data_IF_103884721378
#
_entry.id   IF_103884721378
#
_cell.length_a   1.000
_cell.length_b   1.000
_cell.length_c   1.000
_cell.angle_alpha   90.00
_cell.angle_beta   90.00
_cell.angle_gamma   90.00
#
_symmetry.space_group_name_H-M   'P 1'
#
loop_
_entity.id
_entity.type
_entity.pdbx_description
1 polymer ?
#
# COMPACT_ATOMS: atom_id res chain seq x y z
N UNK A 1 -22.06 -8.52 9.78
CA UNK A 1 -20.71 -8.33 9.61
C UNK A 1 -19.73 -8.21 8.59
N UNK A 2 -19.27 -7.63 7.74
CA UNK A 2 -18.40 -8.09 6.61
C UNK A 2 -17.53 -8.99 6.57
N UNK A 3 -16.97 -9.66 5.77
CA UNK A 3 -15.77 -10.78 6.18
C UNK A 3 -14.43 -9.57 6.43
N UNK A 4 -14.43 -8.81 5.57
CA UNK A 4 -12.98 -8.12 5.72
C UNK A 4 -13.26 -6.96 6.95
N UNK A 5 -14.17 -6.55 7.69
CA UNK A 5 -14.39 -6.15 9.10
C UNK A 5 -13.88 -7.48 9.93
N UNK A 6 -13.79 -8.58 9.63
CA UNK A 6 -13.78 -9.86 10.32
C UNK A 6 -12.41 -10.20 10.52
N UNK A 7 -11.45 -9.82 8.95
CA UNK A 7 -10.36 -10.02 8.94
C UNK A 7 -9.08 -9.00 9.56
N UNK A 8 -9.64 -7.44 9.28
CA UNK A 8 -8.90 -6.95 9.85
C UNK A 8 -9.29 -6.67 11.32
N UNK A 9 -10.24 -7.24 11.94
CA UNK A 9 -10.31 -7.52 13.59
C UNK A 9 -9.78 -8.38 14.09
N UNK A 10 -9.08 -9.37 13.07
CA UNK A 10 -8.12 -10.53 13.49
C UNK A 10 -6.37 -9.92 13.18
N UNK A 11 -6.30 -9.13 11.96
CA UNK A 11 -4.93 -8.99 11.79
C UNK A 11 -4.44 -7.82 13.27
N UNK A 12 -5.86 -6.83 13.25
CA UNK A 12 -5.00 -5.86 14.44
C UNK A 12 -5.09 -6.63 15.46
N UNK A 13 -5.66 -7.88 16.09
CA UNK A 13 -5.51 -8.28 17.12
C UNK A 13 -4.18 -9.32 17.19
N UNK A 14 -3.59 -9.54 16.45
CA UNK A 14 -3.01 -11.00 16.17
C UNK A 14 -1.30 -9.79 16.18
N UNK A 15 -1.35 -8.52 15.47
CA UNK A 15 -0.14 -7.07 15.83
C UNK A 15 -0.27 -7.14 17.40
N UNK A 16 -1.30 -6.47 17.76
CA UNK A 16 -1.43 -6.49 19.06
C UNK A 16 -0.45 -7.09 19.98
N UNK A 17 -0.67 -8.14 20.19
CA UNK A 17 -0.53 -9.59 20.55
C UNK A 17 1.16 -9.53 20.53
N UNK A 18 1.48 -9.86 19.37
CA UNK A 18 2.44 -9.96 18.98
C UNK A 18 3.86 -9.32 19.67
N UNK A 19 4.75 -9.54 19.99
CA UNK A 19 5.87 -9.02 20.83
C UNK A 19 6.60 -7.68 20.34
N UNK A 20 6.94 -6.21 21.10
CA UNK A 20 6.95 -5.20 20.49
C UNK A 20 8.70 -4.99 19.37
N UNK A 21 9.36 -6.02 20.39
CA UNK A 21 10.59 -6.22 19.58
C UNK A 21 10.73 -6.91 18.25
N UNK A 22 9.65 -8.04 18.15
CA UNK A 22 9.07 -8.68 16.68
C UNK A 22 9.04 -8.01 16.12
N UNK A 23 7.36 -6.80 16.20
CA UNK A 23 7.28 -5.80 15.20
C UNK A 23 8.20 -4.78 14.86
N UNK A 24 8.91 -4.14 15.85
CA UNK A 24 10.36 -3.10 15.28
C UNK A 24 10.96 -3.99 14.48
N UNK A 25 11.75 -5.03 14.68
CA UNK A 25 12.27 -6.02 13.96
C UNK A 25 11.75 -6.09 12.17
N UNK A 26 10.29 -6.17 12.11
CA UNK A 26 9.82 -6.41 11.06
C UNK A 26 9.85 -4.97 10.57
N UNK A 27 9.60 -3.91 11.04
CA UNK A 27 9.58 -2.73 10.16
C UNK A 27 10.10 -2.40 10.00
N UNK A 28 11.86 -2.14 10.73
CA UNK A 28 12.76 -2.40 9.96
C UNK A 28 13.85 -3.05 9.02
N UNK A 29 13.52 -4.26 8.69
CA UNK A 29 13.88 -4.96 7.45
C UNK A 29 13.12 -4.31 6.63
N UNK A 30 11.73 -4.52 6.70
CA UNK A 30 10.75 -4.01 5.51
C UNK A 30 11.02 -2.17 4.89
N UNK A 31 11.43 -1.43 5.85
CA UNK A 31 12.37 -0.29 5.39
C UNK A 31 13.11 -0.13 5.07
N UNK A 32 14.08 -1.60 5.19
CA UNK A 32 15.78 -1.45 4.50
C UNK A 32 15.68 -2.20 3.52
N UNK A 33 14.45 -2.32 3.01
CA UNK A 33 14.09 -3.60 1.76
C UNK A 33 13.81 -2.71 0.75
N UNK A 34 12.80 -1.49 1.26
CA UNK A 34 12.45 -0.95 0.20
C UNK A 34 12.98 0.72 0.00
N UNK A 35 13.79 0.75 0.94
CA UNK A 35 14.06 1.90 0.75
C UNK A 35 15.46 2.25 0.33
N UNK A 36 15.53 3.29 -0.22
CA UNK A 36 17.43 3.87 -0.63
C UNK A 36 17.62 5.04 0.33
N UNK A 37 17.70 4.67 1.28
CA UNK A 37 18.20 5.83 2.75
C UNK A 37 19.88 6.38 2.22
N UNK A 38 20.55 6.24 1.58
CA UNK A 38 21.88 6.81 1.25
C UNK A 38 22.03 8.10 1.33
N UNK A 39 20.81 9.29 1.17
CA UNK A 39 20.54 10.69 0.88
C UNK A 39 21.35 11.08 2.38
N UNK A 40 22.40 12.31 2.14
CA UNK A 40 23.46 12.39 3.26
C UNK A 40 21.84 13.27 3.96
N UNK A 41 21.16 14.01 3.59
CA UNK A 41 20.32 14.62 4.30
C UNK A 41 19.43 13.84 5.22
N UNK A 42 19.31 12.87 5.32
CA UNK A 42 18.46 11.05 6.38
C UNK A 42 19.43 11.22 6.99
N UNK A 43 21.17 11.12 6.83
CA UNK A 43 21.84 10.71 7.95
C UNK A 43 22.18 11.40 9.80
N UNK A 44 21.78 10.45 10.25
CA UNK A 44 21.91 10.39 11.71
C UNK A 44 20.08 11.15 12.09
N UNK A 45 19.33 11.21 11.01
CA UNK A 45 18.36 11.78 11.55
C UNK A 45 17.13 10.64 12.45
N UNK A 46 16.67 11.14 13.16
CA UNK A 46 15.66 10.15 14.02
C UNK A 46 13.89 10.59 13.94
N UNK A 47 13.69 9.16 13.72
CA UNK A 47 11.35 9.86 13.63
C UNK A 47 11.30 8.68 14.15
N UNK A 48 10.10 9.48 15.16
CA UNK A 48 9.28 8.07 15.48
C UNK A 48 8.26 8.06 14.78
N UNK A 49 7.92 6.55 14.73
CA UNK A 49 6.46 6.39 14.19
C UNK A 49 5.88 5.53 14.74
N UNK A 50 4.22 5.72 15.02
CA UNK A 50 3.53 5.36 15.99
C UNK A 50 2.16 4.77 15.40
N UNK A 51 1.68 3.37 15.80
CA UNK A 51 0.41 3.33 15.40
C UNK A 51 -0.37 2.75 16.84
N UNK A 52 -1.46 3.66 17.14
CA UNK A 52 -1.46 3.23 18.64
C UNK A 52 -2.34 2.26 18.65
N UNK A 53 -3.39 2.05 17.61
CA UNK A 53 -4.36 1.00 17.22
C UNK A 53 -3.83 -0.42 17.19
N UNK A 54 -2.53 -1.00 16.98
CA UNK A 54 -1.46 -2.15 17.08
C UNK A 54 -0.67 -2.12 18.35
N UNK A 55 -0.54 -1.10 19.49
CA UNK A 55 0.27 -0.89 20.29
C UNK A 55 1.55 -0.77 19.82
N UNK A 56 1.58 0.06 18.66
CA UNK A 56 3.19 0.02 17.70
C UNK A 56 3.61 1.06 17.81
N UNK A 57 5.06 1.21 18.56
CA UNK A 57 6.28 2.91 18.58
C UNK A 57 7.47 2.01 18.30
N UNK A 58 8.05 2.85 17.42
CA UNK A 58 9.38 2.68 17.07
C UNK A 58 10.05 4.04 16.65
N UNK A 59 11.14 4.15 17.30
CA UNK A 59 11.68 5.02 16.86
C UNK A 59 13.24 4.85 16.53
N UNK A 60 13.03 5.31 14.73
CA UNK A 60 14.54 5.12 14.15
C UNK A 60 15.45 6.12 13.37
N UNK A 61 16.32 5.30 13.71
CA UNK A 61 17.37 6.23 12.87
C UNK A 61 18.35 5.52 11.71
N UNK A 62 18.57 6.73 11.25
CA UNK A 62 18.95 6.58 9.33
C UNK A 62 20.51 6.70 9.97
N UNK A 63 21.21 5.16 9.69
CA UNK A 63 22.75 5.49 9.43
C UNK A 63 22.85 4.58 8.84
N UNK A 64 24.57 5.25 8.00
CA UNK A 64 25.22 4.17 6.76
C UNK A 64 24.40 3.98 5.48
N UNK A 65 23.41 4.82 5.11
CA UNK A 65 21.78 4.29 4.15
C UNK A 65 21.35 3.21 4.89
N UNK A 66 21.38 3.12 5.72
CA UNK A 66 20.00 1.80 6.59
C UNK A 66 19.22 2.94 7.55
N UNK A 67 18.01 2.09 8.25
CA UNK A 67 17.35 2.67 9.18
C UNK A 67 17.62 1.42 10.31
N UNK A 68 17.85 1.94 11.36
CA UNK A 68 17.78 0.96 12.25
C UNK A 68 17.12 1.41 13.79
N UNK A 69 16.57 0.80 14.26
CA UNK A 69 16.10 1.36 15.98
C UNK A 69 16.76 1.89 16.75
N UNK A 70 15.92 3.27 16.85
CA UNK A 70 16.91 4.20 17.79
C UNK A 70 17.18 3.19 19.30
N UNK A 71 18.59 3.37 20.18
CA UNK A 71 18.70 3.02 21.10
C UNK A 71 19.04 3.97 22.16
N UNK A 72 19.18 3.99 23.61
CA UNK A 72 20.03 5.23 24.31
C UNK A 72 21.08 4.46 24.58
N UNK A 73 22.00 5.39 24.84
CA UNK A 73 23.64 5.10 25.26
C UNK A 73 23.10 3.92 26.46
N UNK A 74 22.38 3.64 27.09
CA UNK A 74 22.22 2.44 28.23
C UNK A 74 21.46 1.41 27.54
N UNK A 75 21.20 1.54 26.41
CA UNK A 75 19.99 0.19 25.61
C UNK A 75 18.49 0.28 26.20
N UNK A 76 18.47 1.46 27.04
CA UNK A 76 17.16 1.94 26.81
C UNK A 76 16.48 2.53 25.86
N UNK A 77 15.07 2.51 26.07
CA UNK A 77 14.29 3.29 24.51
C UNK A 77 13.79 4.64 25.39
N UNK A 78 14.67 5.59 25.79
CA UNK A 78 14.08 7.01 25.96
C UNK A 78 14.09 7.56 24.14
N UNK A 79 12.66 8.26 24.43
CA UNK A 79 12.04 9.33 22.97
C UNK A 79 12.79 10.41 23.35
N UNK A 80 13.85 10.83 22.51
CA UNK A 80 14.24 12.81 22.69
C UNK A 80 13.20 13.38 22.86
N UNK A 81 12.74 14.06 23.75
CA UNK A 81 11.13 15.21 24.11
C UNK A 81 11.17 15.77 22.15
N UNK A 82 11.94 16.13 21.81
CA UNK A 82 11.93 16.25 19.99
C UNK A 82 12.32 15.91 18.99
N UNK A 83 11.82 14.00 19.39
CA UNK A 83 12.09 13.42 17.77
C UNK A 83 10.41 13.41 17.31
N UNK A 84 10.52 14.20 15.69
CA UNK A 84 8.89 14.16 15.38
C UNK A 84 8.84 12.77 15.03
N UNK A 85 7.40 12.73 15.37
CA UNK A 85 6.75 11.72 15.69
C UNK A 85 5.78 11.53 15.05
N UNK A 86 5.61 10.54 13.85
CA UNK A 86 4.74 10.41 12.77
C UNK A 86 3.49 9.30 13.39
N UNK A 87 2.39 9.78 13.65
CA UNK A 87 1.62 9.14 14.21
C UNK A 87 0.52 8.50 12.99
N UNK A 88 0.09 6.92 12.43
CA UNK A 88 -0.76 6.84 11.93
C UNK A 88 -1.95 6.04 12.53
N UNK A 89 -2.91 5.69 12.36
CA UNK A 89 -4.22 4.87 12.21
C UNK A 89 -3.98 3.52 11.69
N UNK A 90 -4.01 2.22 11.94
CA UNK A 90 -4.23 1.28 11.29
C UNK A 90 -4.97 1.56 10.11
N UNK A 91 -6.13 2.21 10.35
CA UNK A 91 -7.14 1.83 9.26
C UNK A 91 -6.33 3.51 8.23
N UNK A 92 -6.22 4.09 8.68
CA UNK A 92 -5.20 4.95 7.62
C UNK A 92 -3.89 3.87 6.39
N UNK A 93 -2.85 3.40 7.26
CA UNK A 93 -2.63 2.19 7.01
C UNK A 93 -2.91 1.55 5.96
N UNK A 94 -4.00 1.14 6.13
CA UNK A 94 -4.31 -0.15 5.30
C UNK A 94 -5.03 0.64 4.10
N UNK A 95 -5.52 1.63 4.26
CA UNK A 95 -5.67 2.65 2.75
C UNK A 95 -4.88 3.23 2.14
N UNK A 96 -3.87 3.17 2.61
CA UNK A 96 -2.77 3.70 2.13
C UNK A 96 -1.64 2.24 1.24
N UNK A 97 -2.25 2.36 -0.58
CA UNK A 97 -2.40 1.24 -0.98
C UNK A 97 -0.59 1.72 -1.64
N UNK A 98 -0.35 2.51 -1.62
CA UNK A 98 0.40 3.61 -2.85
C UNK A 98 1.35 4.60 -2.35
N UNK A 99 2.97 4.82 -2.75
CA UNK A 99 3.65 5.96 -2.11
C UNK A 99 2.61 7.37 -2.24
N UNK A 100 2.17 7.46 -3.46
CA UNK A 100 1.13 8.88 -3.57
C UNK A 100 0.44 9.12 -2.48
N UNK A 101 -0.43 7.82 -2.33
CA UNK A 101 -0.77 8.02 -0.83
C UNK A 101 -0.33 8.23 0.53
N UNK A 102 1.00 7.66 0.69
CA UNK A 102 1.77 7.90 2.04
C UNK A 102 2.16 9.47 1.54
N UNK A 103 2.54 10.03 0.43
CA UNK A 103 3.00 11.22 0.55
C UNK A 103 2.43 12.37 0.57
N UNK A 104 0.65 12.25 0.33
CA UNK A 104 -0.05 13.08 0.87
C UNK A 104 -0.63 12.63 1.85
N UNK A 105 -0.59 12.08 2.92
CA UNK A 105 -0.80 11.73 4.32
C UNK A 105 0.91 12.61 4.82
N UNK A 106 1.70 12.12 4.60
CA UNK A 106 3.30 12.70 4.97
C UNK A 106 2.80 14.36 4.78
N UNK A 107 2.46 15.01 3.48
CA UNK A 107 1.88 16.34 3.23
C UNK A 107 1.02 16.75 4.00
N UNK A 108 -0.19 15.70 5.00
CA UNK A 108 -1.09 16.90 5.46
C UNK A 108 -0.54 16.95 7.17
N UNK A 109 0.49 15.71 7.24
CA UNK A 109 1.54 16.06 8.37
C UNK A 109 3.02 16.64 8.36
N UNK A 110 2.85 17.67 7.41
CA UNK A 110 4.23 18.89 7.00
C UNK A 110 4.72 19.42 8.18
N UNK A 111 3.47 20.09 9.34
CA UNK A 111 3.70 20.88 10.00
C UNK A 111 4.97 20.05 11.38
N UNK A 112 4.94 18.37 10.93
CA UNK A 112 5.54 17.69 11.89
C UNK A 112 6.96 17.04 12.03
N UNK A 113 7.26 17.05 10.17
CA UNK A 113 8.58 17.03 9.71
C UNK A 113 8.71 16.29 8.17
N UNK A 114 9.48 17.69 7.75
CA UNK A 114 10.14 17.77 6.61
C UNK A 114 10.90 16.05 6.39
N UNK A 115 11.57 15.89 7.17
CA UNK A 115 12.30 14.53 6.87
C UNK A 115 11.05 13.32 7.03
N UNK A 116 10.04 12.96 7.40
CA UNK A 116 8.85 12.19 6.86
C UNK A 116 8.72 11.87 5.75
N UNK A 117 8.42 12.76 4.54
CA UNK A 117 8.22 12.88 3.44
C UNK A 117 9.78 12.76 2.91
N UNK A 118 10.84 13.59 3.23
CA UNK A 118 12.11 13.11 2.31
C UNK A 118 12.62 10.94 2.76
N UNK A 119 11.77 10.61 4.07
CA UNK A 119 11.96 8.76 3.99
C UNK A 119 10.70 8.47 3.22
N UNK A 120 9.37 8.70 2.88
CA UNK A 120 8.49 8.52 1.72
C UNK A 120 9.15 8.60 0.45
N UNK A 121 9.82 9.77 0.34
CA UNK A 121 10.61 9.98 -1.14
C UNK A 121 11.52 8.87 -1.50
N UNK A 122 12.41 7.98 -0.30
CA UNK A 122 13.29 7.17 -0.49
C UNK A 122 12.77 6.05 -0.23
N UNK A 123 11.57 5.61 -0.60
CA UNK A 123 11.18 4.40 -0.74
C UNK A 123 10.79 4.10 -2.28
N UNK A 124 11.35 3.39 -2.88
CA UNK A 124 11.63 2.59 -4.12
C UNK A 124 9.87 1.38 -4.14
N UNK A 125 9.46 2.16 -5.01
CA UNK A 125 7.97 1.46 -4.99
C UNK A 125 8.01 -0.02 -5.65
N UNK A 126 9.27 -0.25 -6.72
CA UNK A 126 9.29 -1.80 -7.60
C UNK A 126 9.94 -2.70 -6.45
N UNK A 127 10.62 -1.97 -5.35
CA UNK A 127 11.23 -2.83 -4.24
C UNK A 127 9.64 -2.75 -2.76
N UNK A 128 8.76 -2.24 -2.82
CA UNK A 128 7.99 -2.34 -2.40
C UNK A 128 6.62 -3.19 -2.74
N UNK A 129 6.60 -3.45 -3.62
CA UNK A 129 5.56 -4.38 -4.58
C UNK A 129 6.72 -5.63 -3.98
N UNK A 130 7.84 -5.78 -4.92
CA UNK A 130 8.15 -7.00 -4.44
C UNK A 130 8.05 -7.74 -3.11
N UNK A 131 8.46 -7.14 -1.91
CA UNK A 131 7.89 -7.17 -0.92
C UNK A 131 6.54 -7.92 -0.22
N UNK A 132 5.90 -6.43 -0.62
CA UNK A 132 4.74 -7.06 -0.84
C UNK A 132 4.08 -8.75 -1.70
N UNK A 133 4.56 -8.99 -2.22
CA UNK A 133 4.19 -9.91 -3.19
C UNK A 133 5.21 -11.08 -2.77
N UNK A 134 6.31 -11.19 -1.78
CA UNK A 134 6.92 -12.18 -1.29
C UNK A 134 6.34 -12.42 0.22
N UNK A 135 5.95 -11.58 0.81
CA UNK A 135 5.07 -11.62 2.07
C UNK A 135 3.81 -12.35 1.34
N UNK A 136 2.83 -12.10 0.25
CA UNK A 136 1.93 -13.31 0.04
C UNK A 136 2.34 -14.08 -0.21
N UNK A 137 2.63 -14.30 -0.93
CA UNK A 137 3.30 -16.01 -1.20
C UNK A 137 3.96 -16.52 0.03
N UNK A 138 4.36 -16.49 0.71
CA UNK A 138 5.07 -17.24 1.90
C UNK A 138 3.53 -16.71 2.93
N UNK A 139 2.51 -16.26 3.24
CA UNK A 139 1.53 -16.51 3.55
C UNK A 139 -0.12 -17.66 3.42
N UNK A 140 1.11 -18.41 1.94
CA UNK A 140 0.19 -19.48 1.32
C UNK A 140 -1.22 -18.90 0.88
N UNK A 141 -1.35 -17.73 0.54
CA UNK A 141 -2.48 -17.51 -0.19
C UNK A 141 -2.56 -17.22 -1.48
N UNK A 142 -2.19 -18.33 -2.38
CA UNK A 142 -1.52 -17.98 -3.77
C UNK A 142 -2.47 -17.27 -4.54
N UNK A 143 -3.70 -16.91 -3.94
CA UNK A 143 -4.53 -16.17 -4.29
C UNK A 143 -5.11 -14.65 -4.20
N UNK A 144 -4.24 -14.18 -3.50
CA UNK A 144 -4.19 -12.94 -2.56
C UNK A 144 -2.98 -12.17 -2.94
N UNK A 145 -3.03 -11.70 -4.46
CA UNK A 145 -2.87 -10.23 -4.34
C UNK A 145 -3.12 -9.61 -3.83
N UNK A 146 -2.03 -8.49 -3.69
CA UNK A 146 -2.77 -7.62 -2.47
C UNK A 146 -3.70 -6.78 -3.29
N UNK A 147 -4.81 -6.35 -3.22
CA UNK A 147 -6.13 -5.62 -3.81
C UNK A 147 -5.35 -4.49 -4.08
N UNK A 148 -4.26 -4.24 -4.95
CA UNK A 148 -4.01 -2.58 -5.64
C UNK A 148 -4.76 -1.90 -5.14
N UNK A 149 -6.37 -1.96 -5.24
CA UNK A 149 -6.96 -0.82 -4.66
C UNK A 149 -8.63 -1.74 -4.80
N UNK A 150 -9.65 -0.73 -3.70
CA UNK A 150 -10.86 -1.64 -3.80
C UNK A 150 -11.01 -1.69 -5.51
N UNK A 151 -11.76 -2.55 -5.77
CA UNK A 151 -12.51 -2.66 -7.41
C UNK A 151 -13.73 -2.38 -7.20
N UNK A 152 -14.42 -1.79 -6.09
CA UNK A 152 -15.59 -1.59 -6.03
C UNK A 152 -15.59 -0.02 -6.11
N UNK A 153 -14.49 1.15 -5.82
CA UNK A 153 -13.97 2.53 -5.77
C UNK A 153 -12.93 2.27 -6.59
N UNK A 154 -12.97 1.48 -7.88
CA UNK A 154 -11.68 1.81 -8.43
C UNK A 154 -11.83 3.16 -9.88
N UNK A 155 -11.15 3.61 -10.06
CA UNK A 155 -11.48 4.53 -10.84
C UNK A 155 -10.13 5.48 -11.69
N UNK A 156 -10.30 5.68 -12.78
CA UNK A 156 -8.86 5.96 -13.54
C UNK A 156 -7.75 6.08 -13.10
N UNK A 157 -7.50 7.24 -12.12
CA UNK A 157 -6.47 7.62 -11.77
C UNK A 157 -5.80 6.53 -10.59
N UNK A 158 -6.80 5.42 -10.80
CA UNK A 158 -5.75 4.30 -10.21
C UNK A 158 -4.98 3.08 -11.04
N UNK A 159 -5.36 3.68 -12.17
CA UNK A 159 -4.74 2.83 -13.37
C UNK A 159 -3.53 3.62 -13.97
N UNK A 160 -2.02 3.42 -13.14
CA UNK A 160 -1.39 4.30 -13.50
C UNK A 160 -0.14 3.05 -14.16
N UNK A 161 -0.18 1.94 -13.30
CA UNK A 161 1.20 0.99 -14.52
C UNK A 161 0.01 0.26 -15.66
N UNK A 162 1.19 -0.54 -16.22
CA UNK A 162 0.34 -1.45 -17.24
C UNK A 162 -0.49 -2.65 -16.14
N UNK A 163 0.46 -3.25 -15.10
CA UNK A 163 0.39 -4.25 -14.30
C UNK A 163 -1.21 -3.61 -13.53
N UNK A 164 -1.88 -2.42 -13.47
CA UNK A 164 -3.10 -2.22 -12.53
C UNK A 164 -3.85 -2.18 -13.68
N UNK A 165 -3.68 -2.10 -14.93
CA UNK A 165 -4.73 -2.23 -16.14
C UNK A 165 -4.82 -3.57 -15.83
N UNK A 166 -3.64 -4.34 -16.13
CA UNK A 166 -4.08 -5.27 -16.11
C UNK A 166 -4.42 -6.27 -14.92
N UNK A 167 -4.50 -6.02 -13.96
CA UNK A 167 -5.05 -6.52 -12.84
C UNK A 167 -6.83 -6.07 -12.54
N UNK A 168 -7.03 -4.93 -13.50
CA UNK A 168 -8.51 -4.62 -13.49
C UNK A 168 -8.80 -5.65 -14.74
N UNK A 169 -8.34 -5.27 -15.86
CA UNK A 169 -8.72 -6.78 -16.74
C UNK A 169 -9.06 -7.66 -16.20
N UNK A 170 -8.17 -7.98 -15.52
CA UNK A 170 -8.16 -10.15 -15.17
C UNK A 170 -9.33 -10.38 -14.25
N UNK A 171 -9.55 -9.11 -12.95
CA UNK A 171 -10.31 -9.15 -12.24
C UNK A 171 -11.83 -8.80 -12.97
N UNK A 172 -12.08 -7.58 -13.66
CA UNK A 172 -13.53 -7.88 -14.90
C UNK A 172 -13.63 -9.42 -15.62
N UNK A 173 -12.64 -10.12 -15.78
CA UNK A 173 -13.01 -11.43 -16.49
C UNK A 173 -13.33 -12.78 -15.78
N UNK A 174 -12.55 -12.43 -14.49
CA UNK A 174 -13.31 -13.23 -13.03
C UNK A 174 -14.49 -13.46 -13.08
N UNK A 175 -15.25 -12.07 -12.90
CA UNK A 175 -16.42 -11.41 -12.68
C UNK A 175 -17.24 -11.56 -13.44
N UNK A 176 -16.87 -12.07 -14.96
CA UNK A 176 -17.66 -11.97 -16.20
C UNK A 176 -19.13 -12.73 -15.87
N UNK A 177 -18.85 -14.09 -15.06
CA UNK A 177 -19.89 -14.96 -14.89
C UNK A 177 -20.99 -14.75 -13.79
N UNK A 178 -20.26 -14.03 -12.56
CA UNK A 178 -20.92 -13.63 -11.53
C UNK A 178 -21.87 -12.20 -11.35
N UNK A 179 -20.98 -11.39 -12.23
CA UNK A 179 -21.55 -10.03 -12.05
C UNK A 179 -21.12 -9.44 -13.29
N UNK A 180 -21.65 -9.62 -14.37
CA UNK A 180 -21.88 -8.85 -15.82
C UNK A 180 -21.31 -7.53 -15.61
N UNK A 181 -22.07 -6.79 -15.13
CA UNK A 181 -22.48 -5.43 -15.04
C UNK A 181 -21.26 -4.65 -14.23
N UNK A 182 -20.63 -5.95 -13.01
CA UNK A 182 -19.05 -4.67 -12.51
C UNK A 182 -18.14 -4.86 -13.94
N UNK A 183 -18.28 -6.40 -14.54
CA UNK A 183 -17.00 -6.82 -15.45
C UNK A 183 -17.10 -5.61 -15.81
N UNK A 184 -18.20 -4.81 -16.98
CA UNK A 184 -18.23 -4.07 -17.95
C UNK A 184 -17.55 -3.35 -17.49
N UNK A 185 -17.73 -2.43 -16.36
CA UNK A 185 -17.95 -1.71 -15.76
C UNK A 185 -16.04 -1.14 -15.67
N UNK A 186 -15.38 -2.55 -14.83
CA UNK A 186 -14.27 -2.70 -14.76
C UNK A 186 -13.10 -3.08 -16.03
N UNK A 187 -13.94 -3.34 -16.96
CA UNK A 187 -13.57 -3.75 -18.44
C UNK A 187 -13.31 -2.14 -19.07
N UNK A 188 -14.45 -1.14 -19.04
CA UNK A 188 -14.54 0.27 -19.71
C UNK A 188 -13.71 0.85 -19.22
N UNK A 189 -13.25 0.77 -17.47
CA UNK A 189 -12.28 1.85 -16.98
C UNK A 189 -10.92 0.69 -17.62
N UNK A 190 -10.87 -0.27 -17.69
CA UNK A 190 -9.09 -0.53 -18.37
C UNK A 190 -8.84 -0.25 -19.67
N UNK A 191 -10.15 0.11 -20.66
CA UNK A 191 -10.42 0.50 -21.91
C UNK A 191 -9.60 2.02 -22.15
N UNK A 192 -10.17 2.95 -21.31
CA UNK A 192 -10.11 3.86 -21.05
C UNK A 192 -8.93 4.16 -20.88
N UNK A 193 -7.84 3.53 -19.88
CA UNK A 193 -6.62 3.42 -19.71
C UNK A 193 -5.73 2.82 -20.71
N UNK A 194 -6.52 1.86 -21.59
CA UNK A 194 -5.36 1.55 -22.36
C UNK A 194 -6.31 1.18 -23.83
N UNK A 195 -6.28 2.35 -24.85
CA UNK A 195 -7.72 2.28 -25.76
C UNK A 195 -6.92 1.80 -27.16
N UNK A 196 -5.73 1.08 -27.12
CA UNK A 196 -5.02 0.37 -27.92
C UNK A 196 -5.35 -1.16 -27.67
N UNK A 197 -6.00 -1.73 -26.34
CA UNK A 197 -5.80 -3.03 -26.11
C UNK A 197 -7.15 -3.70 -27.05
N UNK A 198 -6.93 -4.38 -28.21
CA UNK A 198 -7.58 -5.36 -28.71
C UNK A 198 -8.38 -6.02 -27.49
N UNK A 199 -7.77 -7.00 -26.86
CA UNK A 199 -8.44 -7.61 -26.02
C UNK A 199 -9.10 -7.04 -25.33
N UNK A 200 -8.92 -6.12 -24.86
CA UNK A 200 -9.95 -5.38 -23.60
C UNK A 200 -11.33 -4.79 -24.55
N UNK A 201 -11.19 -4.31 -25.77
CA UNK A 201 -12.25 -4.01 -26.64
C UNK A 201 -13.17 -4.97 -27.09
N UNK A 202 -12.86 -5.87 -27.01
CA UNK A 202 -13.30 -6.92 -27.41
C UNK A 202 -14.16 -7.71 -26.95
N UNK A 203 -13.37 -7.78 -25.72
CA UNK A 203 -14.56 -8.21 -24.00
C UNK A 203 -15.61 -7.12 -24.06
N UNK A 204 -15.32 -5.75 -23.84
CA UNK A 204 -15.82 -4.93 -23.46
C UNK A 204 -16.92 -4.81 -24.87
N UNK A 205 -16.86 -4.81 -25.78
CA UNK A 205 -18.25 -5.00 -26.72
C UNK A 205 -19.02 -5.95 -26.65
N UNK A 206 -18.31 -7.54 -25.83
CA UNK A 206 -19.10 -8.43 -26.07
C UNK A 206 -20.01 -8.55 -24.60
N UNK A 207 -19.34 -7.64 -23.83
CA UNK A 207 -19.86 -7.40 -22.34
C UNK A 207 -21.04 -6.37 -22.42
N UNK A 208 -21.19 -5.16 -23.66
CA UNK A 208 -21.92 -4.64 -23.90
C UNK A 208 -23.30 -4.89 -24.41
N UNK A 209 -22.91 -6.28 -25.65
CA UNK A 209 -23.81 -6.69 -26.48
C UNK A 209 -24.91 -7.81 -25.52
N UNK A 210 -24.36 -8.54 -24.37
CA UNK A 210 -24.82 -9.21 -23.66
C UNK A 210 -25.86 -8.27 -22.21
N UNK A 211 -25.43 -7.25 -22.49
CA UNK A 211 -26.05 -6.38 -21.08
C UNK A 211 -27.12 -5.73 -22.63
N UNK A 212 -27.27 -5.70 -23.51
CA UNK A 212 -28.28 -4.75 -24.29
C UNK A 212 -28.05 -3.40 -24.07
N UNK A 213 -26.42 -2.88 -24.06
CA UNK A 213 -26.20 -1.47 -23.62
C UNK A 213 -25.80 -1.31 -25.72
N UNK A 214 -26.43 -0.35 -26.69
CA UNK A 214 -26.21 -0.12 -27.18
C UNK A 214 -24.45 0.67 -27.70
N UNK A 215 -24.51 0.25 -28.63
CA UNK A 215 -22.82 1.02 -29.25
C UNK A 215 -23.28 2.52 -29.63
N UNK A 216 -22.95 3.40 -28.64
CA UNK A 216 -22.89 5.02 -28.67
C UNK A 216 -21.62 4.99 -29.27
N UNK A 217 -21.55 5.29 -30.62
CA UNK A 217 -20.88 5.35 -31.41
C UNK A 217 -20.18 7.06 -31.26
N UNK A 218 -18.50 7.06 -30.87
CA UNK A 218 -18.07 8.56 -30.62
C UNK A 218 -17.14 8.14 -31.26
#
# INVERSE_FOLDING_TARGET
MSLDKIKKRLLISTLSIMPKSTKNKALVKVLNRVGHFVQPELQGQQVAIAIPDIKMAAQLLVRDGNVELAEDSEGHRHAPESVPTFELSFDQLCQVGRKRDLLQLAEQHRQQSSLVLALVNAIDDKALDQTLTQIYQKLSAPNLRPPRFDLDSASLNDLETAADIDFVRDSAVKMEQSNLKKAHQLMALAHQARPQGQFIKDKLDLYRQQLGLRHDNA
#
